data_IF_141396064373
#
_entry.id   IF_141396064373
#
_cell.length_a   1.000
_cell.length_b   1.000
_cell.length_c   1.000
_cell.angle_alpha   90.00
_cell.angle_beta   90.00
_cell.angle_gamma   90.00
#
_symmetry.space_group_name_H-M   'P 1'
#
loop_
_entity.id
_entity.type
_entity.pdbx_description
1 polymer ?
#
# COMPACT_ATOMS: atom_id res chain seq x y z
N UNK A 1 11.86 7.06 1.94
CA UNK A 1 9.78 6.76 1.94
C UNK A 1 9.33 6.73 2.99
N UNK A 2 8.17 6.94 2.99
CA UNK A 2 7.31 6.72 4.32
C UNK A 2 6.78 5.27 3.81
N UNK A 3 6.85 4.93 5.72
CA UNK A 3 6.00 3.51 5.30
C UNK A 3 5.01 3.29 5.86
N UNK A 4 4.07 2.19 5.41
CA UNK A 4 2.80 2.38 5.78
C UNK A 4 2.38 0.93 5.98
N UNK A 5 1.75 0.87 7.07
CA UNK A 5 1.48 -0.61 7.69
C UNK A 5 -0.27 -0.77 6.87
N UNK A 6 0.04 -1.95 6.42
CA UNK A 6 -1.46 -2.58 5.71
C UNK A 6 -0.99 -4.28 5.88
N UNK A 7 -2.62 -4.31 5.06
CA UNK A 7 -3.39 -6.24 5.66
C UNK A 7 -2.59 -6.38 3.69
N UNK A 8 -1.95 -7.35 3.51
CA UNK A 8 -1.71 -7.54 2.37
C UNK A 8 -2.96 -8.86 1.55
N UNK A 9 -3.57 -8.76 2.02
CA UNK A 9 -5.22 -9.70 2.32
C UNK A 9 -6.04 -8.67 1.40
N UNK A 10 -6.06 -7.31 1.85
CA UNK A 10 -6.87 -6.40 1.84
C UNK A 10 -6.51 -5.93 0.33
N UNK A 11 -7.19 -6.61 -0.94
CA UNK A 11 -7.20 -5.79 -1.74
C UNK A 11 -8.33 -5.43 -2.91
N UNK A 12 -7.93 -4.93 -3.51
CA UNK A 12 -9.01 -4.46 -4.87
C UNK A 12 -9.08 -6.21 -5.88
N UNK A 13 -10.20 -6.51 -6.60
CA UNK A 13 -10.04 -6.94 -7.36
C UNK A 13 -8.80 -7.00 -8.74
N UNK A 14 -8.52 -5.61 -8.66
CA UNK A 14 -6.78 -5.77 -9.58
C UNK A 14 -5.54 -6.19 -8.71
N UNK A 15 -5.60 -6.36 -7.13
CA UNK A 15 -4.92 -6.60 -6.67
C UNK A 15 -4.08 -5.11 -6.03
N UNK A 16 -4.55 -4.25 -6.31
CA UNK A 16 -3.86 -3.07 -5.44
C UNK A 16 -4.21 -3.21 -4.09
N UNK A 17 -3.10 -2.92 -3.52
CA UNK A 17 -3.75 -2.91 -2.10
C UNK A 17 -4.41 -1.77 -0.87
N UNK A 18 -5.20 -1.80 -0.54
CA UNK A 18 -6.55 -0.83 0.36
C UNK A 18 -5.19 0.31 1.23
N UNK A 19 -5.08 0.99 1.34
CA UNK A 19 -4.77 1.93 2.24
C UNK A 19 -5.94 2.73 3.15
N UNK A 20 -5.87 2.61 4.22
CA UNK A 20 -7.02 3.07 5.52
C UNK A 20 -6.26 4.18 5.35
N UNK A 21 -7.20 5.02 5.27
CA UNK A 21 -6.85 6.60 5.17
C UNK A 21 -7.06 6.91 6.29
N UNK A 22 -7.68 6.44 7.45
CA UNK A 22 -8.14 6.98 8.65
C UNK A 22 -6.22 7.18 9.82
N UNK A 23 -5.40 5.85 8.88
CA UNK A 23 -4.14 6.07 9.65
C UNK A 23 -3.37 5.93 8.85
N UNK A 24 -3.56 7.16 7.55
CA UNK A 24 -2.09 7.50 6.77
C UNK A 24 -2.00 8.56 6.90
N UNK A 25 -1.22 9.43 7.06
CA UNK A 25 -0.57 10.93 6.57
C UNK A 25 -0.87 11.22 5.14
N UNK A 26 -2.04 12.19 5.65
CA UNK A 26 -2.69 13.06 4.17
C UNK A 26 -2.05 12.98 3.14
N UNK A 27 -0.56 14.18 3.04
CA UNK A 27 0.38 14.31 2.47
C UNK A 27 1.16 13.01 1.53
N UNK A 28 0.72 11.33 2.05
CA UNK A 28 1.06 10.46 0.74
C UNK A 28 -0.02 10.26 0.37
N UNK A 29 -1.22 10.63 0.58
CA UNK A 29 -1.99 10.11 -0.35
C UNK A 29 -2.46 11.40 -1.53
N UNK A 30 -1.66 11.27 -2.58
CA UNK A 30 -1.38 11.98 -3.58
C UNK A 30 -1.02 11.05 -4.96
N UNK A 31 -1.88 10.58 -5.41
CA UNK A 31 -1.61 9.71 -7.04
C UNK A 31 0.22 10.01 -7.45
N UNK A 32 0.83 8.60 -7.65
CA UNK A 32 2.27 8.82 -7.89
C UNK A 32 2.92 8.98 -6.63
N UNK A 33 2.55 9.15 -5.33
CA UNK A 33 3.54 9.07 -4.39
C UNK A 33 4.07 7.60 -4.25
N UNK A 34 5.45 6.96 -3.90
CA UNK A 34 6.02 6.15 -4.16
C UNK A 34 6.16 5.89 -2.22
N UNK A 35 5.55 4.82 -1.58
CA UNK A 35 6.02 4.66 -0.73
C UNK A 35 6.37 2.82 -0.17
N UNK A 36 6.62 2.52 0.91
CA UNK A 36 7.03 1.25 1.83
C UNK A 36 6.00 1.02 2.15
N UNK A 37 5.23 -0.62 1.73
CA UNK A 37 4.41 -1.35 2.08
C UNK A 37 4.43 -2.25 3.05
N UNK A 38 4.35 -2.37 4.64
CA UNK A 38 4.80 -3.37 5.39
C UNK A 38 3.97 -3.95 6.24
N UNK A 39 3.96 -5.14 6.57
CA UNK A 39 3.12 -6.57 7.30
C UNK A 39 3.82 -7.11 8.42
N UNK A 40 4.02 -6.32 9.21
CA UNK A 40 4.71 -7.27 10.71
C UNK A 40 4.22 -8.57 11.43
N UNK A 41 3.19 -8.82 11.52
CA UNK A 41 2.34 -9.88 11.65
C UNK A 41 2.87 -11.01 11.41
N UNK A 42 3.03 -12.25 11.41
CA UNK A 42 3.44 -13.61 11.04
C UNK A 42 4.83 -13.66 10.57
N UNK A 43 4.93 -13.09 9.29
CA UNK A 43 6.05 -13.14 8.96
C UNK A 43 6.22 -11.34 8.27
N UNK A 44 7.48 -10.66 8.39
CA UNK A 44 7.97 -9.94 7.92
C UNK A 44 8.14 -9.58 6.23
N UNK A 45 6.95 -8.87 6.12
CA UNK A 45 6.57 -8.79 4.58
C UNK A 45 6.82 -7.17 4.28
N UNK A 46 7.83 -6.59 3.28
CA UNK A 46 7.01 -5.64 2.64
C UNK A 46 7.35 -5.55 1.23
N UNK A 47 7.87 -4.47 0.69
CA UNK A 47 7.52 -3.88 -0.89
C UNK A 47 7.40 -2.12 -0.90
N UNK A 48 7.75 -2.18 -2.22
CA UNK A 48 7.48 -0.73 -2.60
C UNK A 48 6.47 -0.57 -3.39
N UNK A 49 5.66 0.74 -3.11
CA UNK A 49 4.46 0.53 -4.07
C UNK A 49 4.01 2.39 -4.18
N UNK A 50 2.93 2.33 -5.25
CA UNK A 50 2.83 3.56 -5.62
C UNK A 50 1.68 3.67 -5.85
N UNK A 51 1.20 4.94 -5.05
CA UNK A 51 -0.13 5.22 -4.47
C UNK A 51 -1.03 5.84 -5.35
N UNK A 52 -2.51 5.47 -5.37
CA UNK A 52 -3.49 5.75 -6.70
C UNK A 52 -4.68 6.07 -5.76
N UNK A 53 -5.84 7.00 -6.60
CA UNK A 53 -7.19 6.37 -6.33
C UNK A 53 -7.55 5.13 -6.81
N UNK A 54 -8.62 4.48 -5.77
CA UNK A 54 -9.04 2.97 -5.83
C UNK A 54 -10.35 2.98 -6.65
N UNK A 55 -10.77 2.10 -6.90
CA UNK A 55 -12.13 1.85 -7.69
C UNK A 55 -13.36 2.04 -6.97
N UNK A 56 -13.03 1.09 -5.65
CA UNK A 56 -13.89 0.85 -4.64
C UNK A 56 -13.77 1.84 -3.46
N UNK A 57 -12.22 1.10 -2.99
CA UNK A 57 -11.91 2.26 -2.03
C UNK A 57 -11.51 3.34 -2.20
N UNK A 58 -11.35 4.33 -1.55
CA UNK A 58 -10.75 5.86 -1.86
C UNK A 58 -9.15 6.10 -2.53
N UNK A 59 -8.32 4.96 -1.47
CA UNK A 59 -7.03 4.52 -2.09
C UNK A 59 -6.54 3.77 -1.57
N UNK A 60 -5.80 3.26 -2.41
CA UNK A 60 -5.09 1.88 -2.91
C UNK A 60 -3.52 2.31 -3.42
N UNK A 61 -2.67 1.35 -3.27
CA UNK A 61 -1.29 0.81 -4.08
C UNK A 61 -0.90 0.40 -4.63
N UNK A 62 -0.69 0.45 -6.14
CA UNK A 62 -0.20 -0.87 -6.39
C UNK A 62 1.58 -1.31 -6.13
N UNK A 63 1.77 -2.52 -6.09
CA UNK A 63 2.93 -2.77 -5.66
C UNK A 63 3.75 -2.76 -6.56
N UNK A 64 5.20 -2.23 -6.67
CA UNK A 64 6.15 -2.45 -7.74
C UNK A 64 6.60 -3.45 -7.80
N UNK A 65 6.89 -4.39 -8.73
CA UNK A 65 7.35 -5.57 -9.22
C UNK A 65 8.41 -5.45 -9.29
N UNK A 66 9.14 -6.89 -8.47
CA UNK A 66 10.18 -6.91 -8.05
C UNK A 66 10.74 -6.52 -6.61
N UNK A 67 9.83 -5.68 -6.13
CA UNK A 67 10.44 -4.90 -4.63
C UNK A 67 9.88 -6.05 -3.34
N UNK A 68 8.68 -6.65 -3.87
CA UNK A 68 8.22 -7.80 -2.16
C UNK A 68 9.45 -8.18 -2.05
N UNK A 69 9.46 -8.78 -0.07
CA UNK A 69 10.58 -9.46 0.45
C UNK A 69 9.58 -9.74 1.32
N UNK A 70 10.20 -10.66 1.73
CA UNK A 70 9.36 -11.65 3.42
C UNK A 70 11.13 -11.72 4.54
#
# INVERSE_FOLDING_TARGET
MIRLLVHFADTEDDGAVVLNESHIPPEVLVTGTRVILYEPEEVEMRCEAIVRRGKIWPWVADIVEGTFRS
#
